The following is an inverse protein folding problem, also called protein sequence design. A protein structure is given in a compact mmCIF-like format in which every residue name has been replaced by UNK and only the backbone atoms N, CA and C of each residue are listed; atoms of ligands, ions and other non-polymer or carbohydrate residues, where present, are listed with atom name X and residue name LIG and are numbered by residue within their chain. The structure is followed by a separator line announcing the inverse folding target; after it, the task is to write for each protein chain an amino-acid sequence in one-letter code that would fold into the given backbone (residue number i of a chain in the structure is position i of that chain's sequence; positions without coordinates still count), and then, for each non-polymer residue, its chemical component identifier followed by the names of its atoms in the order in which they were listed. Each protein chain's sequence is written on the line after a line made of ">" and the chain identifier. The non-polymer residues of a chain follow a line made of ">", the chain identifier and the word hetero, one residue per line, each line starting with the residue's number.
data_IF_057114086646
#
_entry.id   IF_057114086646
#
_cell.length_a   1.000
_cell.length_b   1.000
_cell.length_c   1.000
_cell.angle_alpha   90.00
_cell.angle_beta   90.00
_cell.angle_gamma   90.00
#
_symmetry.space_group_name_H-M   'P 1'
#
loop_
_entity.id
_entity.type
_entity.pdbx_description
1 polymer ?
#
# COMPACT_ATOMS: atom_id res chain seq x y z
N UNK A 1 -0.70 58.53 39.67
CA UNK A 1 -1.13 58.56 38.34
C UNK A 1 -1.78 57.18 37.86
N UNK A 2 -2.99 56.37 38.43
CA UNK A 2 -4.13 56.66 37.28
C UNK A 2 -3.61 55.86 36.69
N UNK A 3 -4.30 55.03 35.63
CA UNK A 3 -5.78 54.19 36.51
C UNK A 3 -5.94 53.09 35.40
N UNK A 4 -6.39 52.10 35.74
CA UNK A 4 -7.25 50.98 35.62
C UNK A 4 -7.42 50.29 34.20
N UNK A 5 -8.11 49.33 34.26
CA UNK A 5 -8.69 48.64 33.18
C UNK A 5 -8.75 48.05 31.78
N UNK A 6 -8.79 46.88 31.30
CA UNK A 6 -10.23 46.10 31.84
C UNK A 6 -10.22 44.91 31.30
N UNK A 7 -10.71 43.90 32.19
CA UNK A 7 -12.08 43.12 31.57
C UNK A 7 -11.61 41.91 30.19
N UNK A 8 -11.06 40.97 30.24
CA UNK A 8 -11.76 39.76 29.83
C UNK A 8 -11.97 38.08 30.21
N UNK A 9 -12.93 37.84 30.89
CA UNK A 9 -13.12 37.15 31.55
C UNK A 9 -14.11 36.10 30.98
N UNK A 10 -13.77 34.91 31.18
CA UNK A 10 -14.77 33.34 30.16
C UNK A 10 -14.60 32.50 29.46
N UNK A 11 -13.97 31.54 29.29
CA UNK A 11 -14.65 30.38 29.01
C UNK A 11 -14.41 29.38 29.55
N UNK A 12 -14.76 28.77 30.58
CA UNK A 12 -14.91 27.03 31.04
C UNK A 12 -13.47 26.58 30.85
N UNK A 13 -13.33 26.13 31.83
CA UNK A 13 -12.89 24.74 32.26
C UNK A 13 -13.95 23.13 32.40
N UNK A 14 -13.48 22.23 31.66
CA UNK A 14 -13.74 20.20 32.11
C UNK A 14 -15.09 20.04 31.31
N UNK A 15 -14.15 19.40 30.05
CA UNK A 15 -14.70 17.77 30.31
C UNK A 15 -14.43 17.10 29.46
N UNK A 16 -13.35 16.09 29.92
CA UNK A 16 -13.49 14.77 30.29
C UNK A 16 -14.47 14.22 29.39
N UNK A 17 -14.07 13.66 27.77
CA UNK A 17 -14.25 12.90 27.22
C UNK A 17 -13.71 11.67 26.96
N UNK A 18 -13.61 10.93 27.89
CA UNK A 18 -12.81 9.45 27.89
C UNK A 18 -13.98 9.07 26.88
N UNK A 19 -13.78 9.08 25.59
CA UNK A 19 -14.51 8.17 24.24
C UNK A 19 -13.70 7.00 24.23
N UNK A 20 -14.01 6.04 24.70
CA UNK A 20 -14.01 4.70 24.25
C UNK A 20 -13.26 4.20 23.66
N UNK A 21 -11.59 3.64 23.65
CA UNK A 21 -11.32 3.31 22.16
C UNK A 21 -12.14 1.98 22.26
N UNK A 22 -12.72 1.95 21.26
CA UNK A 22 -13.18 0.04 20.71
C UNK A 22 -11.46 -0.71 20.44
N UNK A 23 -11.08 -1.20 22.02
CA UNK A 23 -9.93 -2.13 21.95
C UNK A 23 -10.40 -3.21 21.53
N UNK A 24 -11.06 -3.95 20.15
CA UNK A 24 -10.72 -5.13 19.37
C UNK A 24 -11.04 -4.93 18.46
N UNK A 25 -9.64 -5.08 18.00
CA UNK A 25 -9.60 -5.99 16.64
C UNK A 25 -7.87 -5.67 15.96
N UNK A 26 -7.05 -4.40 16.22
CA UNK A 26 -5.86 -4.59 15.67
C UNK A 26 -4.46 -4.42 17.18
N UNK A 27 -4.83 -5.14 17.77
CA UNK A 27 -3.43 -5.22 18.65
C UNK A 27 -2.88 -6.10 18.12
N UNK A 28 -1.53 -6.12 17.48
CA UNK A 28 -0.57 -6.98 16.69
C UNK A 28 -0.85 -7.22 15.51
N UNK A 29 0.04 -7.02 14.41
CA UNK A 29 0.92 -7.53 14.02
C UNK A 29 2.80 -6.92 13.70
N UNK A 30 3.16 -6.82 15.00
CA UNK A 30 4.35 -6.48 14.81
C UNK A 30 5.11 -8.04 15.19
N UNK A 31 5.51 -8.87 14.03
CA UNK A 31 6.45 -9.91 13.73
C UNK A 31 5.81 -11.22 14.44
N UNK A 32 5.07 -11.98 13.52
CA UNK A 32 4.51 -13.60 13.75
C UNK A 32 4.68 -13.84 11.99
N UNK A 33 5.33 -14.96 11.88
CA UNK A 33 4.92 -15.94 10.51
C UNK A 33 3.45 -16.34 11.01
N UNK A 34 2.64 -16.09 9.60
CA UNK A 34 1.19 -16.62 9.90
C UNK A 34 1.53 -17.96 8.28
N UNK A 35 1.27 -18.74 8.94
CA UNK A 35 1.16 -20.15 7.70
C UNK A 35 0.26 -20.19 7.42
N UNK A 36 -0.06 -19.84 5.75
CA UNK A 36 -0.94 -19.96 5.09
C UNK A 36 -1.04 -21.42 4.49
N UNK A 37 -1.65 -22.31 5.06
CA UNK A 37 -1.39 -23.35 4.61
C UNK A 37 -2.42 -24.13 3.55
N UNK A 38 -1.87 -23.68 2.17
CA UNK A 38 -2.98 -24.32 0.98
C UNK A 38 -3.21 -25.65 1.21
N UNK A 39 -4.23 -26.03 0.81
CA UNK A 39 -4.51 -27.52 0.67
C UNK A 39 -5.60 -27.65 -0.40
N UNK A 40 -5.33 -27.61 -1.86
CA UNK A 40 -5.61 -27.68 -3.10
C UNK A 40 -4.46 -28.43 -3.78
N UNK A 41 -4.43 -29.70 -3.91
CA UNK A 41 -3.41 -30.42 -5.06
C UNK A 41 -4.39 -30.76 -6.05
N UNK A 42 -3.99 -30.05 -7.80
CA UNK A 42 -4.72 -30.97 -8.56
C UNK A 42 -3.61 -30.87 -9.78
N UNK A 43 -3.22 -32.16 -10.57
CA UNK A 43 -1.72 -32.77 -10.94
C UNK A 43 -1.91 -32.48 -12.10
N UNK A 44 -0.49 -32.82 -12.72
CA UNK A 44 0.41 -33.06 -13.72
C UNK A 44 -0.70 -32.29 -15.63
N UNK A 45 0.38 -31.88 -16.48
CA UNK A 45 1.39 -32.39 -16.90
C UNK A 45 1.68 -31.49 -17.87
N UNK A 46 3.00 -31.39 -18.59
CA UNK A 46 3.59 -30.35 -19.38
C UNK A 46 3.63 -30.66 -20.93
N UNK A 47 4.16 -29.26 -21.81
CA UNK A 47 4.03 -29.34 -23.12
C UNK A 47 4.54 -27.78 -23.45
N UNK A 48 5.71 -27.46 -24.56
CA UNK A 48 6.40 -26.80 -25.03
C UNK A 48 5.74 -25.11 -24.87
N UNK A 49 6.61 -24.62 -25.17
CA UNK A 49 6.95 -23.27 -25.59
C UNK A 49 6.36 -23.07 -27.49
N UNK A 50 5.06 -21.80 -27.26
CA UNK A 50 4.78 -21.16 -28.16
C UNK A 50 4.58 -19.74 -28.14
N UNK A 51 4.93 -18.42 -28.80
CA UNK A 51 5.30 -17.42 -28.82
C UNK A 51 4.01 -16.48 -29.19
N UNK A 52 3.21 -15.57 -28.86
CA UNK A 52 2.61 -14.59 -29.03
C UNK A 52 1.10 -15.02 -29.59
N UNK A 53 0.43 -14.40 -28.98
CA UNK A 53 -0.74 -13.56 -29.55
C UNK A 53 -2.24 -13.53 -28.27
N UNK A 54 -2.30 -12.88 -27.62
CA UNK A 54 -3.19 -12.86 -26.36
C UNK A 54 -2.56 -11.64 -25.14
N UNK A 55 -2.65 -10.49 -25.82
CA UNK A 55 -2.28 -9.77 -24.37
C UNK A 55 -3.17 -8.94 -23.56
N UNK A 56 -4.54 -8.87 -24.49
CA UNK A 56 -5.87 -7.80 -23.80
C UNK A 56 -6.72 -8.92 -23.30
N UNK A 57 -7.31 -10.10 -24.00
CA UNK A 57 -8.25 -10.60 -23.76
C UNK A 57 -8.24 -11.51 -22.45
N UNK A 58 -7.02 -11.38 -22.04
CA UNK A 58 -6.68 -12.56 -20.81
C UNK A 58 -6.89 -11.66 -19.26
N UNK A 59 -6.91 -10.19 -20.19
CA UNK A 59 -7.02 -9.61 -18.35
C UNK A 59 -8.19 -9.10 -18.21
N UNK A 60 -9.25 -8.90 -19.33
CA UNK A 60 -10.96 -8.39 -18.94
C UNK A 60 -11.36 -10.03 -18.52
N UNK A 61 -10.75 -11.43 -17.96
CA UNK A 61 -11.72 -12.26 -17.82
C UNK A 61 -11.34 -12.31 -16.24
N UNK A 62 -10.14 -12.02 -15.57
CA UNK A 62 -9.58 -11.77 -14.30
C UNK A 62 -10.42 -10.75 -13.72
N UNK A 63 -10.24 -9.95 -14.52
CA UNK A 63 -11.29 -8.40 -13.93
C UNK A 63 -13.13 -8.87 -12.96
N UNK A 64 -13.18 -9.67 -14.01
CA UNK A 64 -14.93 -9.90 -14.03
C UNK A 64 -15.11 -11.00 -12.63
N UNK A 65 -13.99 -11.96 -12.23
CA UNK A 65 -14.10 -13.12 -11.39
C UNK A 65 -14.35 -12.14 -10.16
N UNK A 66 -15.10 -12.83 -9.32
CA UNK A 66 -15.52 -12.87 -7.63
C UNK A 66 -13.91 -13.03 -6.97
N UNK A 67 -12.95 -13.09 -6.84
CA UNK A 67 -11.70 -13.22 -6.66
C UNK A 67 -10.76 -12.12 -6.74
N UNK A 68 -11.51 -11.49 -7.93
CA UNK A 68 -11.06 -9.85 -8.14
C UNK A 68 -11.77 -9.27 -6.93
N UNK A 69 -13.32 -8.92 -7.20
CA UNK A 69 -14.46 -8.00 -6.72
C UNK A 69 -13.58 -8.45 -5.08
N UNK A 70 -13.35 -9.49 -4.52
CA UNK A 70 -13.52 -9.63 -3.01
C UNK A 70 -11.35 -9.10 -3.08
N UNK A 71 -10.46 -8.62 -3.74
CA UNK A 71 -9.18 -8.18 -3.76
C UNK A 71 -9.20 -6.50 -3.52
N UNK A 72 -9.94 -6.60 -4.70
CA UNK A 72 -10.47 -4.82 -5.12
C UNK A 72 -11.05 -4.45 -3.34
N UNK A 73 -11.81 -4.94 -3.40
CA UNK A 73 -12.46 -4.42 -1.80
C UNK A 73 -11.15 -4.05 -0.94
N UNK A 74 -10.41 -5.32 -0.99
CA UNK A 74 -9.26 -5.09 0.36
C UNK A 74 -8.35 -4.55 0.28
N UNK A 75 -7.77 -4.62 -1.14
CA UNK A 75 -6.89 -3.39 -1.38
C UNK A 75 -7.25 -1.82 -1.28
N UNK A 76 -8.40 -1.72 -1.65
CA UNK A 76 -8.80 -0.17 -1.38
C UNK A 76 -9.08 -0.07 0.77
N UNK A 77 -9.38 -0.93 1.08
CA UNK A 77 -9.77 -0.81 2.48
C UNK A 77 -8.19 -0.57 3.24
N UNK A 78 -7.16 -1.30 2.67
CA UNK A 78 -5.62 -1.07 3.58
C UNK A 78 -5.37 0.80 2.81
N UNK A 79 -5.73 0.94 1.33
CA UNK A 79 -5.38 1.94 0.89
C UNK A 79 -6.63 3.51 1.81
N UNK A 80 -7.23 3.22 2.58
CA UNK A 80 -8.20 4.16 2.96
C UNK A 80 -7.58 4.09 4.51
N UNK A 81 -6.53 2.49 5.05
CA UNK A 81 -6.56 2.71 6.55
C UNK A 81 -4.90 3.68 6.64
N UNK A 82 -4.13 3.60 5.71
CA UNK A 82 -2.80 3.76 5.91
C UNK A 82 -2.35 5.10 4.68
N UNK A 83 -1.96 5.74 5.29
CA UNK A 83 -1.32 7.07 4.33
C UNK A 83 -0.55 6.17 3.43
N UNK A 84 0.64 6.19 3.67
CA UNK A 84 1.86 5.55 2.65
C UNK A 84 1.93 3.76 2.28
N UNK A 85 1.40 3.39 1.27
CA UNK A 85 1.34 1.70 0.83
C UNK A 85 2.38 1.44 -0.61
N UNK A 86 2.74 0.91 -0.19
CA UNK A 86 3.75 0.03 -0.77
C UNK A 86 4.15 -1.36 -1.18
N UNK A 87 3.30 -1.21 -2.56
CA UNK A 87 2.81 -2.70 -3.24
C UNK A 87 4.53 -3.27 -3.78
N UNK A 88 4.90 -4.25 -3.30
CA UNK A 88 6.97 -4.57 -4.08
C UNK A 88 6.73 -6.18 -3.92
N UNK A 89 8.09 -6.31 -4.69
CA UNK A 89 8.34 -8.15 -4.58
C UNK A 89 8.78 -8.21 -3.60
N UNK A 90 8.99 -8.90 -2.61
CA UNK A 90 9.60 -9.31 -1.51
C UNK A 90 9.32 -8.25 -0.39
N UNK A 91 10.07 -7.95 0.93
CA UNK A 91 9.99 -7.25 1.54
C UNK A 91 11.08 -6.21 1.61
N UNK A 92 10.79 -4.80 1.96
CA UNK A 92 12.01 -3.73 2.66
C UNK A 92 13.21 -4.30 3.05
N UNK A 93 12.99 -5.32 3.86
CA UNK A 93 14.29 -5.86 4.29
C UNK A 93 15.29 -6.83 3.38
N UNK A 94 14.67 -7.82 2.40
CA UNK A 94 14.54 -8.51 1.73
C UNK A 94 13.89 -8.31 -0.08
N UNK A 95 14.06 -7.23 -0.70
CA UNK A 95 14.06 -6.45 -1.48
C UNK A 95 14.12 -8.32 -3.00
N UNK A 96 12.79 -8.80 -3.68
CA UNK A 96 13.58 -9.43 -4.60
C UNK A 96 13.39 -8.89 -5.83
N UNK A 97 13.39 -7.60 -5.96
CA UNK A 97 13.75 -7.32 -7.44
C UNK A 97 14.32 -6.14 -7.36
N UNK A 98 15.14 -5.02 -8.12
CA UNK A 98 16.20 -3.91 -8.19
C UNK A 98 14.98 -2.81 -8.07
N UNK A 99 14.37 -2.76 -8.55
CA UNK A 99 12.95 -1.81 -8.92
C UNK A 99 12.36 -1.42 -7.56
N UNK A 100 12.08 -2.75 -6.92
CA UNK A 100 11.37 -2.67 -5.57
C UNK A 100 12.53 -2.50 -4.34
N UNK A 101 13.50 -2.73 -4.48
CA UNK A 101 14.61 -2.26 -3.76
C UNK A 101 15.50 -0.86 -3.89
N UNK A 102 15.00 -0.16 -5.26
CA UNK A 102 15.56 0.81 -5.17
C UNK A 102 14.01 1.91 -5.05
N UNK A 103 12.90 1.56 -4.65
CA UNK A 103 11.73 2.38 -4.04
C UNK A 103 11.91 2.17 -2.46
N UNK A 104 12.23 1.45 -2.13
CA UNK A 104 12.56 1.39 -0.44
C UNK A 104 14.28 2.52 0.01
N UNK A 105 14.77 1.87 -1.29
CA UNK A 105 16.35 3.05 -1.04
C UNK A 105 15.52 4.80 -0.50
N UNK A 106 14.85 5.17 -1.88
CA UNK A 106 14.15 6.43 -2.11
C UNK A 106 13.52 6.67 -0.85
N UNK A 107 12.67 5.76 -0.23
CA UNK A 107 11.58 6.32 1.02
C UNK A 107 12.62 6.23 2.11
N UNK A 108 13.54 5.59 2.20
CA UNK A 108 14.55 5.59 3.26
C UNK A 108 15.51 7.17 3.23
N UNK A 109 15.63 6.91 2.46
CA UNK A 109 16.69 8.21 2.08
C UNK A 109 15.76 9.68 2.51
N UNK A 110 14.66 9.92 2.09
CA UNK A 110 13.53 10.72 2.29
C UNK A 110 13.16 10.69 4.03
N UNK A 111 13.84 9.68 4.48
CA UNK A 111 13.24 9.21 6.70
C UNK A 111 12.12 9.14 6.32
N UNK A 112 11.24 7.87 5.87
CA UNK A 112 9.86 8.10 6.03
C UNK A 112 10.12 6.76 6.40
N UNK A 113 9.45 6.36 7.59
CA UNK A 113 9.76 5.51 8.64
C UNK A 113 8.08 4.81 8.50
N UNK A 114 7.40 5.32 8.31
CA UNK A 114 5.97 5.09 8.90
C UNK A 114 5.21 4.71 7.24
N UNK A 115 5.47 3.79 6.84
CA UNK A 115 4.56 2.80 5.50
C UNK A 115 4.63 1.92 5.81
N UNK A 116 3.48 1.28 5.00
CA UNK A 116 3.30 -0.43 5.13
C UNK A 116 3.66 -0.60 4.17
N UNK A 117 4.21 -1.73 4.01
CA UNK A 117 4.69 -3.11 2.80
C UNK A 117 3.38 -3.92 2.51
N UNK A 118 3.35 -4.81 1.06
CA UNK A 118 2.41 -5.91 0.67
C UNK A 118 3.01 -6.37 -0.52
N UNK A 119 3.59 -7.56 0.05
CA UNK A 119 4.69 -8.73 -0.80
C UNK A 119 4.26 -9.57 -1.51
N UNK A 120 3.66 -8.67 -3.11
CA UNK A 120 3.04 -9.36 -4.08
C UNK A 120 3.22 -10.64 -4.33
N UNK A 121 4.51 -11.14 -4.15
CA UNK A 121 4.88 -12.68 -4.23
C UNK A 121 4.56 -13.21 -3.79
N UNK A 122 3.80 -13.09 -2.30
CA UNK A 122 3.12 -14.89 -1.71
C UNK A 122 1.31 -14.49 -2.38
N UNK A 123 1.15 -14.04 -3.52
CA UNK A 123 0.01 -14.18 -3.44
C UNK A 123 -0.23 -13.63 -5.18
N UNK A 124 -0.31 -14.75 -6.14
CA UNK A 124 -0.49 -14.37 -7.54
C UNK A 124 -1.67 -13.84 -8.14
N UNK A 125 -2.70 -13.51 -7.47
CA UNK A 125 -4.31 -13.15 -7.97
C UNK A 125 -3.87 -11.86 -7.21
N UNK A 126 -3.24 -11.87 -6.37
CA UNK A 126 -3.04 -10.00 -5.80
C UNK A 126 -2.09 -9.18 -6.29
N UNK A 127 -0.78 -10.09 -6.81
CA UNK A 127 0.05 -8.92 -8.03
C UNK A 127 -0.83 -8.76 -9.52
N UNK A 128 -1.80 -9.83 -9.59
CA UNK A 128 -2.42 -9.15 -11.04
C UNK A 128 -3.78 -8.27 -10.67
N UNK A 129 -4.09 -8.83 -9.37
CA UNK A 129 -5.16 -7.57 -8.93
C UNK A 129 -5.06 -6.28 -8.81
N UNK A 130 -3.77 -6.07 -8.46
CA UNK A 130 -3.13 -4.68 -8.07
C UNK A 130 -2.59 -3.81 -9.38
N UNK A 131 -1.93 -5.01 -10.77
CA UNK A 131 -1.50 -4.32 -11.78
C UNK A 131 -2.82 -3.38 -12.66
N UNK A 132 -4.15 -4.65 -12.65
CA UNK A 132 -5.60 -3.99 -13.43
C UNK A 132 -6.02 -2.97 -12.05
N UNK A 133 -6.05 -2.59 -10.77
CA UNK A 133 -6.22 -1.71 -10.09
C UNK A 133 -5.61 -0.20 -10.18
N UNK A 134 -4.26 -0.55 -10.27
CA UNK A 134 -3.64 1.13 -10.56
C UNK A 134 -3.25 1.32 -12.28
N UNK A 135 -4.35 0.35 -12.90
CA UNK A 135 -3.99 0.41 -14.50
C UNK A 135 -2.87 0.62 -14.59
N UNK A 136 -1.37 -0.71 -14.29
CA UNK A 136 -0.25 -0.19 -14.34
C UNK A 136 0.50 -1.36 -14.10
N UNK A 137 1.16 -2.04 -15.62
CA UNK A 137 1.74 -3.07 -15.58
C UNK A 137 2.76 -3.87 -14.42
N UNK A 138 3.41 -2.64 -13.93
CA UNK A 138 4.43 -3.17 -13.83
C UNK A 138 4.91 -2.85 -12.28
N UNK A 139 5.20 -3.55 -11.17
CA UNK A 139 5.21 -3.73 -9.89
C UNK A 139 6.99 -3.44 -9.53
N UNK A 140 7.21 -2.31 -8.61
CA UNK A 140 6.54 -2.31 -7.18
C UNK A 140 5.30 -1.00 -7.83
N UNK A 141 4.27 -0.79 -7.05
CA UNK A 141 3.43 0.76 -7.06
C UNK A 141 3.61 1.12 -5.59
N UNK A 142 3.89 2.56 -5.46
CA UNK A 142 3.30 3.27 -4.36
C UNK A 142 1.81 4.23 -4.51
N UNK A 143 1.59 4.05 -2.91
CA UNK A 143 0.38 4.84 -2.88
C UNK A 143 0.19 5.39 -1.86
N UNK A 144 0.11 6.61 -1.92
CA UNK A 144 -0.45 7.69 -0.91
C UNK A 144 -1.40 8.96 -0.73
N UNK A 145 -2.09 8.58 0.32
CA UNK A 145 -3.38 9.15 0.80
C UNK A 145 -4.24 8.32 -0.21
N UNK A 146 -4.26 7.21 -0.81
CA UNK A 146 -5.24 6.50 -1.46
C UNK A 146 -4.56 6.89 -2.69
N UNK A 147 -3.92 7.81 -3.48
CA UNK A 147 -3.88 8.32 -4.37
C UNK A 147 -2.59 7.68 -5.29
N UNK A 148 -2.76 6.61 -6.71
CA UNK A 148 -1.68 6.14 -7.41
C UNK A 148 -0.99 6.86 -7.69
N UNK A 149 0.73 7.08 -6.95
CA UNK A 149 1.72 7.52 -7.90
C UNK A 149 2.38 7.44 -8.67
N UNK A 150 3.05 5.87 -8.80
CA UNK A 150 3.60 5.20 -10.21
C UNK A 150 4.39 4.43 -9.59
N UNK A 151 4.73 3.79 -10.73
CA UNK A 151 5.80 2.70 -10.53
C UNK A 151 7.14 3.41 -10.37
N UNK A 152 8.61 2.82 -10.51
CA UNK A 152 9.68 3.09 -9.84
C UNK A 152 10.16 4.02 -10.88
N UNK A 153 9.93 3.95 -12.43
CA UNK A 153 10.56 5.49 -12.95
C UNK A 153 10.22 7.17 -12.46
N UNK A 154 8.66 6.80 -12.08
CA UNK A 154 7.81 7.96 -12.14
C UNK A 154 8.25 8.01 -10.74
N UNK A 155 8.48 7.25 -9.55
CA UNK A 155 9.49 8.01 -8.17
C UNK A 155 10.19 8.31 -8.02
N UNK A 156 11.06 7.93 -9.26
CA UNK A 156 12.59 8.01 -8.61
C UNK A 156 12.62 9.62 -9.51
N UNK A 157 11.85 9.81 -10.54
CA UNK A 157 11.65 11.44 -11.46
C UNK A 157 11.25 12.05 -10.64
N UNK A 158 10.03 11.94 -9.69
CA UNK A 158 9.51 12.88 -8.74
C UNK A 158 10.65 13.23 -7.42
N UNK A 159 11.30 12.28 -7.30
CA UNK A 159 12.22 12.34 -6.10
C UNK A 159 13.93 13.09 -6.85
N UNK A 160 14.29 13.13 -7.81
CA UNK A 160 14.59 13.43 -8.39
C UNK A 160 14.78 15.15 -8.47
N UNK A 161 13.89 15.44 -8.66
CA UNK A 161 13.20 16.43 -9.04
C UNK A 161 12.37 17.41 -7.61
N UNK A 162 12.25 16.65 -6.44
CA UNK A 162 12.45 17.01 -5.33
C UNK A 162 10.50 16.95 -4.88
N UNK A 163 10.04 17.10 -5.98
CA UNK A 163 8.41 17.00 -5.82
C UNK A 163 8.27 15.68 -5.05
N UNK A 164 8.54 14.72 -5.23
CA UNK A 164 8.21 13.79 -4.50
C UNK A 164 7.85 13.44 -2.78
N UNK A 165 9.00 14.26 -2.14
CA UNK A 165 9.02 15.06 -0.73
C UNK A 165 7.38 16.04 -0.47
N UNK A 166 7.05 16.60 -0.99
CA UNK A 166 5.76 17.05 -1.06
C UNK A 166 4.83 16.52 -1.01
N UNK A 167 4.63 15.46 -1.67
CA UNK A 167 3.55 14.91 -2.28
C UNK A 167 3.59 14.28 -0.54
N UNK A 168 4.53 13.71 0.21
CA UNK A 168 4.84 12.81 0.99
C UNK A 168 3.97 13.40 2.37
N UNK A 169 4.92 14.71 2.87
CA UNK A 169 4.24 15.66 3.83
C UNK A 169 3.20 15.56 4.35
#
# INVERSE_FOLDING_TARGET
>A
MIVKNRFGIFFLLRKNIICSRNTNFFSFIRVSKINFSNSFQDKKNGISEQQTNNSTDQFKDFEKTEVYQTLKVKIKEVLEQEKIVLFMKGTPEKPLCGFSANVVRILNSMNVKDYIYIDVMKNNNLREAIKIYSNWPYIPHLYINNNFIGGYDIIADLYNKGELADIIK
#
